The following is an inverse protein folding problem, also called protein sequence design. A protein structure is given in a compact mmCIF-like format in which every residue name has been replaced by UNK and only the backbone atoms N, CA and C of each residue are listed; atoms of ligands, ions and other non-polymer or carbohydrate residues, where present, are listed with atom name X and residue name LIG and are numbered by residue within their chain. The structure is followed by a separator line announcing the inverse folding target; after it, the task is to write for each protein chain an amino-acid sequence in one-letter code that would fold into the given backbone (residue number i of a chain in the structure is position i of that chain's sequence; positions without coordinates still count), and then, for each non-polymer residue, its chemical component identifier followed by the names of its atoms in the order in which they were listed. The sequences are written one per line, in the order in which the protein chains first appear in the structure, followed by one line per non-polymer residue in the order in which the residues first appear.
data_IF_854704418258
#
_entry.id   IF_854704418258
#
_cell.length_a   1.000
_cell.length_b   1.000
_cell.length_c   1.000
_cell.angle_alpha   90.00
_cell.angle_beta   90.00
_cell.angle_gamma   90.00
#
_symmetry.space_group_name_H-M   'P 1'
#
loop_
_entity.id
_entity.type
_entity.pdbx_description
1 polymer ?
#
# COMPACT_ATOMS: atom_id res chain seq x y z
N UNK A 1 6.53 -5.38 -13.05
CA UNK A 1 6.24 -6.80 -13.20
C UNK A 1 5.67 -7.29 -11.65
N UNK A 2 4.21 -6.88 -12.07
CA UNK A 2 3.88 -7.59 -10.39
C UNK A 2 2.64 -8.34 -10.87
N UNK A 3 2.77 -9.93 -10.20
CA UNK A 3 1.70 -10.40 -10.47
C UNK A 3 0.08 -9.99 -9.88
N UNK A 4 -0.46 -9.55 -10.49
CA UNK A 4 -2.10 -9.02 -10.54
C UNK A 4 -2.98 -9.97 -10.87
N UNK A 5 -2.82 -11.26 -10.59
CA UNK A 5 -3.46 -12.25 -10.71
C UNK A 5 -4.68 -12.44 -9.35
N UNK A 6 -5.83 -12.39 -9.99
CA UNK A 6 -7.04 -12.20 -9.02
C UNK A 6 -7.38 -12.96 -8.47
N UNK A 7 -7.41 -13.14 -7.05
CA UNK A 7 -7.49 -13.98 -5.93
C UNK A 7 -8.62 -15.03 -5.99
N UNK A 8 -8.76 -15.77 -6.39
CA UNK A 8 -9.37 -17.46 -6.79
C UNK A 8 -9.92 -18.13 -5.30
N UNK A 9 -9.18 -18.24 -4.67
CA UNK A 9 -9.31 -19.06 -3.47
C UNK A 9 -9.53 -18.20 -2.08
N UNK A 10 -10.46 -18.29 -1.21
CA UNK A 10 -11.33 -18.08 0.29
C UNK A 10 -10.26 -18.18 1.10
N UNK A 11 -10.22 -17.40 1.84
CA UNK A 11 -9.30 -17.05 2.86
C UNK A 11 -9.99 -18.06 4.15
N UNK A 12 -11.33 -18.18 4.49
CA UNK A 12 -11.76 -18.71 5.35
C UNK A 12 -12.58 -19.88 5.07
N UNK A 13 -13.08 -20.30 3.50
CA UNK A 13 -13.51 -21.79 3.65
C UNK A 13 -12.51 -22.27 2.64
N UNK A 14 -11.05 -21.73 2.27
CA UNK A 14 -10.53 -22.46 1.49
C UNK A 14 -10.56 -22.91 0.26
N UNK A 15 -12.02 -23.02 0.05
CA UNK A 15 -12.20 -23.41 -1.28
C UNK A 15 -12.12 -22.62 -2.55
N UNK A 16 -12.06 -22.54 -3.54
CA UNK A 16 -11.38 -22.45 -5.04
C UNK A 16 -12.40 -22.06 -5.64
N UNK A 17 -12.49 -21.27 -6.38
CA UNK A 17 -13.22 -20.41 -7.47
C UNK A 17 -13.22 -20.13 -9.09
N UNK A 18 -13.38 -20.34 -10.00
CA UNK A 18 -13.39 -19.46 -11.29
C UNK A 18 -13.89 -18.64 -11.47
N UNK A 19 -13.80 -17.49 -10.36
CA UNK A 19 -14.03 -16.08 -10.27
C UNK A 19 -13.49 -15.68 -9.59
N UNK A 20 -13.03 -14.14 -9.80
CA UNK A 20 -12.25 -13.06 -8.78
C UNK A 20 -13.53 -13.36 -7.77
N UNK A 21 -12.51 -13.26 -6.38
CA UNK A 21 -12.65 -13.64 -5.46
C UNK A 21 -12.66 -11.62 -4.77
N UNK A 22 -13.37 -11.15 -3.61
CA UNK A 22 -13.25 -10.18 -3.50
C UNK A 22 -12.16 -9.95 -1.89
N UNK A 23 -11.23 -9.02 -2.64
CA UNK A 23 -10.09 -8.66 -1.69
C UNK A 23 -10.64 -7.87 0.48
N UNK A 24 -10.43 -7.95 1.00
CA UNK A 24 -10.21 -7.47 2.48
C UNK A 24 -10.49 -5.63 1.97
N UNK A 25 -11.30 -5.09 2.22
CA UNK A 25 -11.53 -3.86 1.58
C UNK A 25 -10.46 -2.80 2.39
N UNK A 26 -9.94 -3.17 3.64
CA UNK A 26 -8.71 -2.49 4.28
C UNK A 26 -7.40 -3.00 4.18
N UNK A 27 -6.94 -3.86 3.93
CA UNK A 27 -5.60 -4.72 3.73
C UNK A 27 -5.80 -5.26 2.35
N UNK A 28 -6.56 -5.30 1.67
CA UNK A 28 -6.28 -6.14 0.14
C UNK A 28 -5.46 -7.13 -0.08
N UNK A 29 -5.14 -7.41 0.93
CA UNK A 29 -4.27 -8.74 0.54
C UNK A 29 -5.09 -10.46 0.93
N UNK A 30 -5.99 -10.25 1.66
CA UNK A 30 -7.05 -11.47 2.40
C UNK A 30 -8.43 -11.28 1.11
N UNK A 31 -8.53 -12.60 0.64
CA UNK A 31 -9.93 -12.36 -0.54
C UNK A 31 -11.26 -13.32 0.42
N UNK A 32 -12.22 -13.40 -0.22
CA UNK A 32 -13.55 -13.98 0.70
C UNK A 32 -14.12 -14.26 -0.68
N UNK A 33 -14.87 -15.57 -0.77
CA UNK A 33 -15.87 -15.47 -1.66
C UNK A 33 -17.68 -14.77 -1.34
N UNK A 34 -17.55 -14.76 -0.01
CA UNK A 34 -18.90 -13.66 0.76
C UNK A 34 -18.38 -12.40 1.71
N UNK A 35 -19.04 -11.67 2.26
CA UNK A 35 -19.46 -11.16 3.21
C UNK A 35 -19.54 -11.95 4.40
N UNK A 36 -20.17 -13.43 4.62
CA UNK A 36 -20.00 -14.11 5.41
C UNK A 36 -19.11 -14.70 5.71
N UNK A 37 -18.00 -15.66 5.12
CA UNK A 37 -17.00 -15.82 5.03
C UNK A 37 -15.97 -14.78 5.44
N UNK A 38 -15.85 -13.63 5.07
CA UNK A 38 -14.67 -12.32 5.83
C UNK A 38 -15.24 -12.01 7.55
N UNK A 39 -16.95 -12.10 7.46
CA UNK A 39 -17.26 -11.64 8.87
C UNK A 39 -16.93 -13.05 9.89
N UNK A 40 -16.70 -14.69 9.24
CA UNK A 40 -16.61 -15.36 10.32
C UNK A 40 -15.29 -15.74 10.11
N UNK A 41 -13.90 -15.15 9.44
CA UNK A 41 -12.71 -14.92 9.71
C UNK A 41 -12.59 -13.77 9.99
N UNK A 42 -12.97 -12.58 10.80
CA UNK A 42 -12.29 -11.72 11.15
C UNK A 42 -11.70 -12.13 12.16
N UNK A 43 -12.43 -12.78 13.22
CA UNK A 43 -11.61 -12.63 14.78
C UNK A 43 -9.91 -13.15 14.79
N UNK A 44 -9.74 -13.90 13.33
CA UNK A 44 -8.39 -14.50 13.16
C UNK A 44 -7.79 -13.53 12.45
N UNK A 45 -8.34 -12.90 11.49
CA UNK A 45 -7.81 -11.95 10.63
C UNK A 45 -7.25 -10.50 10.76
N UNK A 46 -8.29 -9.87 11.87
CA UNK A 46 -8.26 -8.77 12.49
C UNK A 46 -6.76 -7.98 12.62
N UNK A 47 -5.62 -9.51 13.75
CA UNK A 47 -4.74 -8.87 14.18
C UNK A 47 -3.74 -8.76 13.25
N UNK A 48 -3.84 -8.90 12.08
CA UNK A 48 -2.83 -9.24 10.67
C UNK A 48 -3.74 -8.34 9.77
N UNK A 49 -4.46 -7.60 10.10
CA UNK A 49 -5.05 -6.93 8.81
C UNK A 49 -4.66 -5.67 8.67
N UNK A 50 -3.76 -5.34 8.23
CA UNK A 50 -3.08 -3.84 8.08
C UNK A 50 -3.31 -3.28 6.55
N UNK A 51 -3.47 -1.62 6.39
CA UNK A 51 -3.40 -1.10 5.47
C UNK A 51 -2.36 -1.30 4.75
N UNK A 52 -2.35 -1.73 2.78
CA UNK A 52 -1.00 -1.05 2.41
C UNK A 52 -0.11 0.38 2.47
N UNK A 53 1.24 -0.36 2.19
CA UNK A 53 1.72 1.33 2.16
C UNK A 53 1.74 1.43 0.58
N UNK A 54 1.80 2.76 0.15
CA UNK A 54 2.46 3.18 -1.23
C UNK A 54 3.47 3.48 -1.61
N UNK A 55 4.66 3.01 -2.52
CA UNK A 55 5.28 3.60 -2.70
C UNK A 55 5.57 4.63 -4.07
N UNK A 56 5.69 5.86 -3.42
CA UNK A 56 5.84 7.13 -3.92
C UNK A 56 7.31 7.55 -4.47
N UNK A 57 7.14 7.63 -5.86
CA UNK A 57 8.45 8.19 -6.60
C UNK A 57 8.57 9.61 -6.56
N UNK A 58 9.73 10.38 -5.82
CA UNK A 58 9.62 11.70 -6.70
C UNK A 58 11.23 12.14 -6.76
N UNK A 59 11.16 12.36 -8.49
CA UNK A 59 12.53 13.40 -8.99
C UNK A 59 12.35 14.20 -9.04
N UNK A 60 13.04 14.90 -8.46
CA UNK A 60 13.20 16.53 -8.75
C UNK A 60 13.97 17.53 -10.10
N UNK A 61 13.11 18.30 -10.57
CA UNK A 61 13.62 18.73 -11.96
C UNK A 61 14.15 17.57 -12.72
N UNK A 62 13.87 16.41 -13.13
CA UNK A 62 13.81 15.20 -13.82
C UNK A 62 15.00 15.69 -15.15
N UNK A 63 14.55 16.87 -15.61
CA UNK A 63 14.66 17.82 -17.06
C UNK A 63 15.96 18.50 -17.13
N UNK A 64 16.21 19.00 -15.70
CA UNK A 64 17.33 19.97 -15.02
C UNK A 64 18.29 19.37 -14.25
N UNK A 65 18.18 18.53 -14.12
CA UNK A 65 18.90 17.99 -12.85
C UNK A 65 19.06 16.45 -13.18
N UNK A 66 19.76 16.17 -14.05
CA UNK A 66 20.06 14.65 -14.53
C UNK A 66 21.09 13.85 -13.91
N UNK A 67 22.75 14.71 -13.63
CA UNK A 67 23.56 14.18 -13.19
C UNK A 67 24.46 14.69 -12.19
N UNK A 68 24.04 13.92 -10.90
CA UNK A 68 23.36 12.99 -10.41
C UNK A 68 21.75 13.32 -10.43
N UNK A 69 20.69 12.38 -10.53
CA UNK A 69 19.58 12.61 -10.66
C UNK A 69 19.43 12.53 -9.22
N UNK A 70 18.38 13.71 -8.49
CA UNK A 70 17.71 14.06 -7.21
C UNK A 70 16.60 13.05 -7.41
N UNK A 71 16.89 11.66 -6.75
CA UNK A 71 15.32 10.65 -6.64
C UNK A 71 15.58 10.44 -5.05
N UNK A 72 14.02 10.24 -4.65
CA UNK A 72 13.78 9.57 -3.58
C UNK A 72 12.63 8.50 -3.70
N UNK A 73 12.62 7.58 -3.18
CA UNK A 73 11.25 6.60 -3.45
C UNK A 73 11.17 6.36 -1.58
N UNK A 74 9.71 6.62 -1.17
CA UNK A 74 9.16 6.47 0.49
C UNK A 74 8.18 5.43 0.47
N UNK A 75 8.47 4.83 1.00
CA UNK A 75 7.05 3.67 1.57
C UNK A 75 6.36 4.30 2.64
N UNK A 76 4.84 5.07 2.11
CA UNK A 76 3.92 5.60 3.06
C UNK A 76 3.14 4.95 3.17
N UNK A 77 2.19 4.31 4.81
CA UNK A 77 0.93 3.69 4.55
C UNK A 77 -0.30 4.80 3.75
N UNK A 78 -0.78 4.10 3.66
CA UNK A 78 -2.32 4.04 3.01
C UNK A 78 -3.06 5.34 4.06
N UNK A 79 -2.69 5.87 5.12
CA UNK A 79 -3.18 6.43 5.77
C UNK A 79 -2.59 7.89 6.11
N UNK A 80 -1.28 8.33 5.50
CA UNK A 80 -0.36 9.40 5.27
C UNK A 80 -1.06 10.33 5.22
N UNK A 81 -1.04 11.37 6.01
CA UNK A 81 -1.90 12.95 5.94
C UNK A 81 -0.53 13.55 5.07
N UNK A 82 -1.03 14.72 4.35
CA UNK A 82 -0.20 15.29 3.71
C UNK A 82 1.15 16.22 4.63
N UNK A 83 0.97 16.45 6.20
CA UNK A 83 1.43 16.68 7.10
C UNK A 83 2.58 15.50 6.98
N UNK A 84 2.41 14.58 7.13
CA UNK A 84 3.53 13.24 7.52
C UNK A 84 3.99 13.28 5.74
N UNK A 85 3.27 13.01 4.68
CA UNK A 85 4.30 13.43 3.30
C UNK A 85 5.42 14.32 3.60
N UNK A 86 4.57 15.58 3.86
CA UNK A 86 5.53 16.67 3.50
C UNK A 86 6.79 16.91 4.53
N UNK A 87 6.55 16.33 5.97
CA UNK A 87 7.71 15.59 7.10
C UNK A 87 8.63 14.56 6.08
N UNK A 88 8.11 13.72 5.57
CA UNK A 88 8.93 12.31 4.92
C UNK A 88 10.04 13.00 3.21
N UNK A 89 9.18 14.09 3.08
CA UNK A 89 9.77 14.97 2.20
C UNK A 89 11.04 15.81 2.62
N UNK A 90 10.84 16.12 3.60
CA UNK A 90 12.01 17.10 4.33
C UNK A 90 13.10 16.43 4.67
N UNK A 91 12.86 14.82 5.75
CA UNK A 91 13.68 14.10 5.74
C UNK A 91 14.54 13.84 4.73
N UNK A 92 13.62 12.97 3.88
CA UNK A 92 14.37 12.36 2.67
C UNK A 92 15.38 13.18 1.63
N UNK A 93 14.92 14.36 1.65
CA UNK A 93 15.97 15.57 0.99
C UNK A 93 16.56 16.20 1.75
N UNK A 94 16.75 16.27 2.75
CA UNK A 94 17.60 16.99 3.82
C UNK A 94 17.04 18.64 3.83
N UNK A 95 15.99 18.86 3.37
CA UNK A 95 15.34 20.19 3.40
C UNK A 95 14.34 20.56 4.90
N UNK A 96 14.99 19.95 5.87
CA UNK A 96 14.36 19.62 7.54
C UNK A 96 14.54 21.06 8.10
N UNK A 97 15.44 21.98 7.35
CA UNK A 97 16.11 23.18 7.90
C UNK A 97 16.22 24.16 7.39
N UNK A 98 15.08 23.60 6.20
CA UNK A 98 15.34 24.97 4.86
C UNK A 98 13.48 25.56 4.71
N UNK A 99 12.82 25.67 5.64
CA UNK A 99 11.59 25.63 6.05
C UNK A 99 11.44 26.69 7.38
N UNK A 100 11.36 27.91 7.50
CA UNK A 100 10.54 28.65 8.39
C UNK A 100 9.15 28.94 8.10
#
# INVERSE_FOLDING_TARGET
MSDDQPPTSCSACQASFNVSLNRCARCRTTAYCSKACQTAHWPSHKPSCKRPNYLLSFHLCPDDISEPPVKRVLSLPSTTTFYDLHRALQLAFGWAATHD
#
